data_IF_355311323653
#
_entry.id   IF_355311323653
#
_cell.length_a   1.000
_cell.length_b   1.000
_cell.length_c   1.000
_cell.angle_alpha   90.00
_cell.angle_beta   90.00
_cell.angle_gamma   90.00
#
_symmetry.space_group_name_H-M   'P 1'
#
loop_
_entity.id
_entity.type
_entity.pdbx_description
1 polymer ?
#
# COMPACT_ATOMS: atom_id res chain seq x y z
N UNK A 1 -21.24 4.98 2.38
CA UNK A 1 -19.84 6.19 2.24
C UNK A 1 -19.28 4.85 1.71
N UNK A 2 -18.22 5.56 0.62
CA UNK A 2 -17.49 4.29 0.22
C UNK A 2 -16.30 4.26 1.00
N UNK A 3 -16.36 4.77 2.46
CA UNK A 3 -15.49 4.53 3.23
C UNK A 3 -15.16 3.10 3.79
N UNK A 4 -16.59 2.14 3.48
CA UNK A 4 -16.43 0.76 4.21
C UNK A 4 -16.94 -0.54 3.22
N UNK A 5 -17.05 -0.27 1.66
CA UNK A 5 -17.19 -0.42 0.31
C UNK A 5 -15.53 -0.78 -0.46
N UNK A 6 -16.00 -1.18 -1.84
CA UNK A 6 -14.70 -1.73 -2.68
C UNK A 6 -13.63 -0.93 -2.37
N UNK A 7 -13.37 0.38 -2.69
CA UNK A 7 -12.63 1.71 -2.85
C UNK A 7 -11.88 1.73 -1.29
N UNK A 8 -12.83 1.52 -0.28
CA UNK A 8 -12.00 1.50 1.07
C UNK A 8 -10.88 -0.10 1.34
N UNK A 9 -11.57 -1.20 0.55
CA UNK A 9 -10.69 -2.60 0.14
C UNK A 9 -9.49 -1.77 -0.81
N UNK A 10 -9.38 -1.03 -1.75
CA UNK A 10 -8.24 -0.98 -2.39
C UNK A 10 -7.36 -0.02 -1.21
N UNK A 11 -8.23 0.92 -0.24
CA UNK A 11 -7.05 1.62 0.36
C UNK A 11 -6.31 0.81 1.28
N UNK A 12 -6.92 0.13 1.98
CA UNK A 12 -6.66 -1.03 2.86
C UNK A 12 -5.44 -2.04 2.01
N UNK A 13 -5.69 -2.57 0.99
CA UNK A 13 -4.54 -3.31 0.18
C UNK A 13 -3.37 -2.80 -0.81
N UNK A 14 -3.12 -1.42 -0.67
CA UNK A 14 -2.72 -0.27 -0.84
C UNK A 14 -1.88 0.00 0.01
N UNK A 15 -1.79 0.11 1.34
CA UNK A 15 -1.50 0.11 2.53
C UNK A 15 -0.52 -0.80 3.16
N UNK A 16 -0.75 -1.86 2.85
CA UNK A 16 -0.61 -3.23 3.62
C UNK A 16 0.69 -3.73 2.49
N UNK A 17 0.91 -3.26 1.17
CA UNK A 17 1.81 -3.57 0.29
C UNK A 17 2.91 -2.30 0.70
N UNK A 18 2.20 -0.89 1.41
CA UNK A 18 3.82 -0.26 1.47
C UNK A 18 4.41 -0.67 2.93
N UNK A 19 3.57 -1.40 3.83
CA UNK A 19 3.68 -1.95 4.73
C UNK A 19 5.11 -3.02 4.83
N UNK A 20 4.45 -3.95 3.67
CA UNK A 20 5.12 -5.00 3.16
C UNK A 20 6.84 -4.69 3.10
N UNK A 21 6.98 -3.34 1.95
CA UNK A 21 8.31 -2.77 2.36
C UNK A 21 8.96 -2.27 3.20
N UNK A 22 8.18 -1.53 3.62
CA UNK A 22 8.56 -0.41 4.98
C UNK A 22 9.23 -1.17 6.39
N UNK A 23 8.04 -1.76 6.29
CA UNK A 23 8.39 -3.03 8.17
C UNK A 23 9.36 -3.78 8.30
N UNK A 24 10.01 -3.99 7.21
CA UNK A 24 11.36 -5.18 7.45
C UNK A 24 12.23 -4.32 8.32
N UNK A 25 12.44 -2.85 7.63
CA UNK A 25 13.33 -1.95 7.82
C UNK A 25 13.63 -1.36 9.34
N UNK A 26 11.75 -1.52 10.09
CA UNK A 26 11.73 -1.15 11.50
C UNK A 26 11.84 -2.25 12.52
N UNK A 27 12.02 -3.82 11.93
CA UNK A 27 11.73 -5.01 12.79
C UNK A 27 10.34 -5.43 13.29
N UNK A 28 8.89 -4.77 12.43
CA UNK A 28 7.74 -5.53 12.73
C UNK A 28 7.77 -6.41 11.79
N UNK A 29 8.58 -6.84 10.95
CA UNK A 29 7.96 -8.04 9.51
C UNK A 29 8.89 -8.34 9.04
N UNK A 30 9.51 -9.89 8.26
CA UNK A 30 10.12 -10.37 7.74
C UNK A 30 10.33 -9.84 6.03
N UNK A 31 11.46 -9.64 5.48
CA UNK A 31 11.44 -9.00 3.88
C UNK A 31 10.99 -10.04 2.96
N UNK A 32 9.84 -9.56 2.16
CA UNK A 32 9.17 -10.40 1.27
C UNK A 32 9.82 -9.57 -0.31
N UNK A 33 9.96 -10.84 -0.99
CA UNK A 33 10.34 -10.32 -2.30
C UNK A 33 8.91 -10.06 -3.30
N UNK A 34 8.82 -8.90 -3.76
CA UNK A 34 7.91 -8.40 -4.56
C UNK A 34 7.74 -8.33 -6.16
N UNK A 35 7.31 -8.81 -6.69
CA UNK A 35 7.11 -9.10 -7.87
C UNK A 35 7.18 -7.56 -8.74
N UNK A 36 7.73 -7.42 -9.37
CA UNK A 36 7.96 -6.14 -10.12
C UNK A 36 6.78 -5.77 -11.05
N UNK A 37 5.41 -6.62 -11.47
CA UNK A 37 4.02 -6.29 -12.07
C UNK A 37 3.16 -5.63 -11.13
N UNK A 38 3.62 -6.10 -9.24
CA UNK A 38 3.03 -5.65 -8.17
C UNK A 38 3.31 -4.80 -7.81
N UNK A 39 4.55 -4.08 -7.75
CA UNK A 39 4.96 -2.83 -7.90
C UNK A 39 4.71 -2.13 -8.63
N UNK A 40 4.39 -2.29 -9.61
CA UNK A 40 3.82 -1.52 -10.81
C UNK A 40 2.13 -1.07 -10.60
N UNK A 41 1.62 -2.02 -9.95
CA UNK A 41 0.00 -1.81 -10.14
C UNK A 41 -0.08 -0.92 -9.16
N UNK A 42 0.93 -1.31 -7.89
CA UNK A 42 0.62 0.01 -6.60
C UNK A 42 1.30 1.31 -6.63
N UNK A 43 2.43 1.57 -7.48
CA UNK A 43 2.27 2.67 -8.03
C UNK A 43 1.14 3.48 -8.87
N UNK A 44 0.32 3.10 -9.68
CA UNK A 44 -0.99 3.03 -10.19
C UNK A 44 -1.73 3.76 -9.92
N UNK A 45 -1.94 2.95 -8.63
CA UNK A 45 -3.17 3.39 -7.42
C UNK A 45 -2.70 4.64 -6.86
N UNK A 46 -1.52 4.63 -5.77
CA UNK A 46 -1.01 5.64 -5.50
C UNK A 46 -1.56 6.86 -6.37
N UNK A 47 -0.71 6.77 -7.68
CA UNK A 47 -0.81 8.09 -8.15
C UNK A 47 -2.54 8.32 -8.53
N UNK A 48 -3.50 7.50 -8.34
CA UNK A 48 -4.64 7.79 -8.43
C UNK A 48 -5.42 8.37 -7.27
N UNK A 49 -4.79 8.49 -5.91
CA UNK A 49 -5.35 8.78 -4.72
C UNK A 49 -5.44 7.91 -3.72
N UNK A 50 -5.36 6.64 -4.11
CA UNK A 50 -5.35 5.53 -3.30
C UNK A 50 -4.02 5.42 -2.11
N UNK A 51 -4.07 6.53 -1.03
CA UNK A 51 -2.73 6.55 0.12
C UNK A 51 -3.39 6.93 1.45
N UNK A 52 -4.59 6.61 1.86
CA UNK A 52 -5.29 6.26 2.56
C UNK A 52 -4.36 5.74 4.27
N UNK A 53 -3.78 5.05 3.68
CA UNK A 53 -3.25 4.01 4.66
C UNK A 53 -1.73 3.68 4.67
N UNK A 54 -1.03 4.63 3.54
CA UNK A 54 0.15 4.54 3.40
C UNK A 54 0.89 4.89 5.02
N UNK A 55 2.35 4.43 4.90
CA UNK A 55 2.93 4.90 6.30
C UNK A 55 3.75 6.38 6.20
N UNK A 56 3.58 7.05 5.06
CA UNK A 56 4.12 8.56 4.49
C UNK A 56 3.44 8.44 3.50
N UNK A 57 1.99 9.23 3.57
CA UNK A 57 1.19 9.57 1.94
C UNK A 57 1.88 11.03 1.92
N UNK A 58 2.41 11.36 0.41
CA UNK A 58 2.21 12.62 -0.11
C UNK A 58 1.43 13.42 -0.03
N UNK A 59 1.79 14.71 0.32
CA UNK A 59 1.01 15.90 0.76
C UNK A 59 0.45 16.35 -0.63
#
# INVERSE_FOLDING_TARGET
SNLVGVLGVIDEMVGDLDRIMRYPALGFQVACPIPAQVMDAWDRLVARGFDRHLVNPPR
#
